data_IF_354864302291
#
_entry.id   IF_354864302291
#
_cell.length_a   1.000
_cell.length_b   1.000
_cell.length_c   1.000
_cell.angle_alpha   90.00
_cell.angle_beta   90.00
_cell.angle_gamma   90.00
#
_symmetry.space_group_name_H-M   'P 1'
#
loop_
_entity.id
_entity.type
_entity.pdbx_description
1 polymer ?
#
# COMPACT_ATOMS: atom_id res chain seq x y z
N UNK A 1 16.28 9.55 -9.78
CA UNK A 1 15.27 10.26 -9.66
C UNK A 1 14.18 9.17 -10.47
N UNK A 2 12.91 9.45 -10.00
CA UNK A 2 11.87 8.51 -10.63
C UNK A 2 11.04 10.09 -11.72
N UNK A 3 11.19 9.59 -12.99
CA UNK A 3 10.55 11.12 -13.59
C UNK A 3 8.92 10.80 -13.93
N UNK A 4 8.56 12.02 -13.94
CA UNK A 4 7.38 12.20 -13.79
C UNK A 4 6.51 11.60 -12.28
N UNK A 5 7.24 11.22 -11.20
CA UNK A 5 6.58 11.05 -10.03
C UNK A 5 6.55 12.00 -9.39
N UNK A 6 4.97 12.35 -8.77
CA UNK A 6 4.81 13.62 -8.12
C UNK A 6 4.15 13.37 -6.41
N UNK A 7 3.77 12.30 -6.52
CA UNK A 7 3.59 12.01 -5.03
C UNK A 7 3.97 10.31 -4.43
N UNK A 8 4.55 10.55 -3.25
CA UNK A 8 4.51 8.63 -2.67
C UNK A 8 3.84 8.82 -1.62
N UNK A 9 3.05 7.46 -1.91
CA UNK A 9 1.73 6.79 -1.15
C UNK A 9 2.15 6.12 -0.62
N UNK A 10 1.79 6.70 0.68
CA UNK A 10 1.71 5.54 2.17
C UNK A 10 0.21 4.94 2.87
N UNK A 11 0.31 4.08 3.19
CA UNK A 11 -1.26 3.41 3.44
C UNK A 11 -1.13 3.24 4.90
N UNK A 12 -2.07 3.41 5.91
CA UNK A 12 -1.72 3.02 7.64
C UNK A 12 -3.62 2.12 7.34
N UNK A 13 -3.53 1.26 7.87
CA UNK A 13 -4.68 0.47 7.55
C UNK A 13 -5.34 -0.24 9.11
N UNK A 14 -6.15 0.14 10.02
CA UNK A 14 -6.88 -0.53 10.92
C UNK A 14 -8.16 -0.98 10.91
N UNK A 15 -8.57 -1.79 11.35
CA UNK A 15 -9.80 -3.08 11.21
C UNK A 15 -10.08 -4.07 12.67
N UNK A 16 -11.20 -4.41 12.11
CA UNK A 16 -11.48 -5.74 12.54
C UNK A 16 -11.62 -6.70 11.88
N UNK A 17 -11.61 -7.95 12.19
CA UNK A 17 -11.58 -9.05 11.11
C UNK A 17 -11.97 -10.32 12.40
N UNK A 18 -12.98 -11.09 11.89
CA UNK A 18 -12.97 -12.66 12.51
C UNK A 18 -13.11 -13.35 11.47
N UNK A 19 -12.98 -14.23 12.38
CA UNK A 19 -12.65 -15.98 11.51
C UNK A 19 -13.54 -16.69 12.14
N UNK A 20 -14.04 -18.14 11.03
CA UNK A 20 -15.37 -18.55 10.92
C UNK A 20 -14.63 -19.59 10.31
N UNK A 21 -15.04 -20.90 11.73
CA UNK A 21 -14.92 -22.46 11.20
C UNK A 21 -15.83 -22.86 10.04
N UNK A 22 -15.45 -22.86 8.58
CA UNK A 22 -16.29 -23.73 7.81
C UNK A 22 -16.38 -25.03 7.84
N UNK A 23 -14.95 -25.63 7.93
CA UNK A 23 -14.93 -27.39 7.76
C UNK A 23 -13.99 -27.55 9.33
N UNK A 24 -14.79 -28.78 9.87
CA UNK A 24 -13.60 -28.99 10.75
C UNK A 24 -13.02 -30.10 10.29
N UNK A 25 -12.34 -30.63 10.52
CA UNK A 25 -11.06 -31.79 10.71
C UNK A 25 -11.86 -32.92 11.46
N UNK A 26 -12.58 -33.62 10.22
CA UNK A 26 -13.32 -35.08 10.44
C UNK A 26 -12.80 -35.85 10.82
N UNK A 27 -11.49 -36.12 10.84
CA UNK A 27 -10.62 -37.24 10.59
C UNK A 27 -9.28 -36.95 11.45
N UNK A 28 -8.12 -37.98 11.64
CA UNK A 28 -7.06 -37.54 12.25
C UNK A 28 -6.19 -36.99 11.31
N UNK A 29 -6.45 -37.14 10.28
CA UNK A 29 -5.51 -35.77 8.94
C UNK A 29 -6.75 -35.58 8.34
N UNK A 30 -7.58 -34.81 8.53
CA UNK A 30 -8.21 -33.67 7.44
C UNK A 30 -7.43 -32.30 7.97
N UNK A 31 -7.65 -31.10 6.96
CA UNK A 31 -7.59 -30.25 6.86
C UNK A 31 -8.74 -29.24 7.33
N UNK A 32 -8.30 -28.44 8.39
CA UNK A 32 -9.45 -27.25 8.88
C UNK A 32 -9.48 -26.29 8.11
N UNK A 33 -10.92 -25.85 7.68
CA UNK A 33 -11.12 -24.74 6.79
C UNK A 33 -11.84 -23.60 7.05
N UNK A 34 -11.42 -22.53 7.71
CA UNK A 34 -11.52 -21.17 8.06
C UNK A 34 -11.49 -20.16 7.35
N UNK A 35 -12.89 -19.55 6.81
CA UNK A 35 -12.92 -17.96 6.66
C UNK A 35 -12.51 -16.92 7.30
N UNK A 36 -12.03 -15.86 6.55
CA UNK A 36 -11.28 -14.74 7.61
C UNK A 36 -11.95 -13.28 7.35
N UNK A 37 -12.74 -12.91 7.52
CA UNK A 37 -13.41 -11.50 6.72
C UNK A 37 -13.24 -10.62 7.86
N UNK A 38 -12.98 -9.21 7.58
CA UNK A 38 -13.00 -8.17 7.93
C UNK A 38 -12.71 -6.75 7.09
N UNK A 39 -12.96 -5.73 8.42
CA UNK A 39 -12.64 -4.22 7.56
C UNK A 39 -12.67 -3.13 8.60
N UNK A 40 -12.11 -2.09 7.93
CA UNK A 40 -12.12 -0.99 8.98
C UNK A 40 -11.76 0.23 8.32
N UNK A 41 -10.83 0.94 8.85
CA UNK A 41 -10.40 2.59 8.73
C UNK A 41 -9.27 1.98 7.48
N UNK A 42 -8.87 3.15 6.70
CA UNK A 42 -7.93 3.20 5.78
C UNK A 42 -7.46 4.47 5.61
N UNK A 43 -6.31 4.77 6.31
CA UNK A 43 -5.29 6.58 5.45
C UNK A 43 -4.44 6.43 4.86
N UNK A 44 -4.87 6.89 3.53
CA UNK A 44 -3.63 7.15 3.07
C UNK A 44 -2.98 8.54 2.95
N UNK A 45 -1.79 8.52 2.49
CA UNK A 45 -0.99 9.17 3.11
C UNK A 45 -0.07 9.90 1.90
N UNK A 46 -0.18 10.92 0.95
CA UNK A 46 0.77 11.74 -0.38
C UNK A 46 1.55 12.88 0.10
N UNK A 47 2.93 12.34 0.28
CA UNK A 47 3.95 13.18 0.41
C UNK A 47 4.79 13.09 -1.16
N UNK A 48 4.19 14.53 -1.21
CA UNK A 48 4.97 15.30 -2.76
C UNK A 48 6.37 14.84 -2.92
N UNK A 49 6.71 14.47 -4.06
CA UNK A 49 7.91 14.39 -4.50
C UNK A 49 8.49 15.78 -5.13
N UNK A 50 9.57 16.01 -4.26
CA UNK A 50 10.43 17.10 -4.70
C UNK A 50 11.83 16.53 -5.92
N UNK A 51 11.74 17.40 -7.18
CA UNK A 51 13.07 17.33 -7.34
C UNK A 51 13.82 18.74 -7.59
N UNK A 52 15.14 18.35 -7.80
CA UNK A 52 16.45 19.77 -7.99
C UNK A 52 16.28 19.53 -9.60
N UNK A 53 15.90 20.67 -10.05
CA UNK A 53 16.36 21.33 -11.40
C UNK A 53 17.02 22.26 -11.29
N UNK A 54 17.97 22.67 -12.26
CA UNK A 54 18.49 23.99 -12.62
C UNK A 54 17.63 25.01 -13.45
N UNK A 55 17.51 26.18 -12.50
CA UNK A 55 16.76 26.97 -13.50
C UNK A 55 17.13 27.60 -15.06
N UNK A 56 16.34 27.26 -15.84
CA UNK A 56 16.81 27.53 -17.04
C UNK A 56 17.12 29.22 -17.20
N UNK A 57 16.64 29.87 -16.80
CA UNK A 57 16.62 31.46 -17.01
C UNK A 57 17.58 32.11 -15.82
N UNK A 58 18.17 31.49 -14.45
CA UNK A 58 19.35 32.07 -13.53
C UNK A 58 20.25 30.98 -13.54
N UNK A 59 20.06 29.78 -14.31
CA UNK A 59 21.44 28.54 -13.98
C UNK A 59 21.87 28.34 -12.46
N UNK A 60 20.91 28.83 -11.53
CA UNK A 60 21.15 28.41 -10.16
C UNK A 60 20.16 26.99 -9.76
N UNK A 61 20.72 25.95 -9.16
CA UNK A 61 19.61 24.78 -8.20
C UNK A 61 18.36 25.39 -7.81
N UNK A 62 17.36 24.83 -7.92
CA UNK A 62 16.36 24.70 -7.24
C UNK A 62 15.56 23.55 -7.08
N UNK A 63 14.37 23.52 -5.92
CA UNK A 63 13.60 22.40 -5.64
C UNK A 63 12.18 23.16 -6.14
N UNK A 64 11.89 21.83 -7.14
CA UNK A 64 10.13 22.02 -7.01
C UNK A 64 9.88 20.91 -6.93
N UNK A 65 8.63 20.97 -6.60
CA UNK A 65 7.30 20.32 -6.86
C UNK A 65 6.49 20.18 -7.70
N UNK A 66 5.72 19.37 -8.60
CA UNK A 66 4.69 19.33 -9.78
C UNK A 66 3.73 20.44 -9.40
N UNK A 67 3.27 20.85 -8.77
CA UNK A 67 2.29 21.90 -8.72
C UNK A 67 3.17 23.57 -8.88
N UNK A 68 4.17 23.13 -8.75
CA UNK A 68 5.39 24.86 -8.61
C UNK A 68 5.46 25.15 -9.88
N UNK A 69 6.12 24.15 -10.62
CA UNK A 69 6.27 24.29 -12.09
C UNK A 69 6.04 23.22 -13.07
N UNK A 70 5.04 22.89 -13.47
CA UNK A 70 4.82 21.55 -14.23
C UNK A 70 5.45 21.67 -15.65
N UNK A 71 6.00 22.65 -16.39
CA UNK A 71 7.14 22.57 -17.26
C UNK A 71 8.18 22.05 -17.15
N UNK A 72 8.89 22.59 -15.89
CA UNK A 72 10.09 22.09 -15.87
C UNK A 72 10.31 21.01 -15.07
N UNK A 73 9.04 20.69 -14.33
CA UNK A 73 9.02 19.77 -13.80
C UNK A 73 8.51 17.93 -14.82
N UNK A 74 8.72 18.73 -15.69
CA UNK A 74 8.35 17.08 -16.61
C UNK A 74 9.40 17.38 -18.07
N UNK A 75 10.36 18.46 -17.80
CA UNK A 75 12.08 18.45 -18.66
C UNK A 75 12.87 17.41 -18.70
N UNK A 76 13.05 16.53 -19.07
CA UNK A 76 14.50 15.98 -18.18
C UNK A 76 15.61 16.33 -18.51
N UNK A 77 15.86 17.56 -19.25
CA UNK A 77 17.10 18.76 -19.33
C UNK A 77 17.65 19.24 -18.10
N UNK A 78 16.32 20.00 -17.68
CA UNK A 78 16.33 20.36 -16.53
C UNK A 78 16.53 19.97 -14.75
N UNK A 79 16.30 18.17 -15.05
CA UNK A 79 16.38 17.80 -13.68
C UNK A 79 17.92 17.02 -14.05
N UNK A 80 18.29 17.87 -12.14
CA UNK A 80 19.77 17.20 -11.71
C UNK A 80 19.75 16.36 -11.25
N UNK A 81 18.69 15.87 -10.19
CA UNK A 81 18.34 14.12 -9.34
C UNK A 81 16.48 15.24 -8.35
N UNK A 82 17.10 13.83 -7.80
CA UNK A 82 15.60 13.76 -6.45
C UNK A 82 15.96 14.61 -5.67
N UNK A 83 14.96 15.55 -4.85
CA UNK A 83 15.18 16.16 -3.64
C UNK A 83 15.40 15.40 -2.41
N UNK A 84 16.05 15.39 -1.05
CA UNK A 84 16.59 14.89 -0.42
C UNK A 84 15.47 14.09 0.22
N UNK A 85 14.87 13.06 1.08
CA UNK A 85 14.22 12.88 1.69
C UNK A 85 13.38 13.52 2.54
N UNK A 86 13.96 14.28 3.19
CA UNK A 86 13.38 15.00 4.32
C UNK A 86 12.92 16.15 3.69
N UNK A 87 12.51 16.73 2.24
CA UNK A 87 11.61 17.67 1.75
C UNK A 87 10.47 17.10 1.61
N UNK A 88 9.47 17.79 1.68
CA UNK A 88 7.96 17.54 1.65
C UNK A 88 7.01 16.90 2.36
N UNK A 89 7.80 17.02 3.89
CA UNK A 89 7.05 16.38 5.19
C UNK A 89 6.13 17.65 5.79
N UNK A 90 6.22 18.70 5.02
CA UNK A 90 4.96 19.91 5.92
C UNK A 90 3.73 19.91 4.50
N UNK A 91 3.95 19.42 3.74
CA UNK A 91 3.08 19.26 2.39
C UNK A 91 2.12 18.02 2.13
N UNK A 92 2.19 17.43 3.08
CA UNK A 92 1.65 15.87 3.36
C UNK A 92 0.01 16.14 3.01
N UNK A 93 -0.39 15.48 2.20
CA UNK A 93 -1.70 15.12 2.21
C UNK A 93 -2.78 13.55 2.85
N UNK A 94 -3.39 13.87 3.56
CA UNK A 94 -3.72 12.76 4.50
C UNK A 94 -5.49 12.60 3.68
N UNK A 95 -5.51 11.19 3.32
CA UNK A 95 -7.02 10.69 2.65
C UNK A 95 -7.44 9.83 3.41
N UNK A 96 -8.45 10.00 3.60
CA UNK A 96 -8.76 9.00 4.49
C UNK A 96 -9.90 7.85 3.41
N UNK A 97 -9.89 6.79 3.83
CA UNK A 97 -10.90 5.51 3.02
C UNK A 97 -11.13 4.41 4.42
N UNK A 98 -11.53 3.10 3.72
CA UNK A 98 -11.92 2.35 3.88
C UNK A 98 -11.24 0.87 3.57
N UNK A 99 -11.19 -0.05 4.13
CA UNK A 99 -10.69 -1.32 3.69
C UNK A 99 -11.19 -1.98 4.21
N UNK A 100 -11.67 -3.07 3.62
CA UNK A 100 -11.92 -4.82 3.20
C UNK A 100 -11.21 -6.41 3.16
N UNK A 101 -11.01 -7.21 4.35
CA UNK A 101 -10.16 -8.00 3.94
C UNK A 101 -11.27 -9.50 3.58
N UNK A 102 -10.57 -10.57 2.67
CA UNK A 102 -11.83 -12.06 2.93
C UNK A 102 -10.46 -12.81 2.56
N UNK A 103 -10.16 -13.61 2.71
CA UNK A 103 -9.33 -14.97 3.02
C UNK A 103 -9.82 -16.12 3.36
N UNK A 104 -9.15 -17.61 2.68
CA UNK A 104 -9.53 -18.40 3.33
C UNK A 104 -8.13 -19.69 4.30
N UNK A 105 -8.08 -19.60 4.87
CA UNK A 105 -7.26 -20.54 6.14
C UNK A 105 -7.11 -22.09 5.79
N UNK A 106 -6.47 -22.72 5.27
CA UNK A 106 -6.06 -24.05 5.41
C UNK A 106 -5.00 -24.52 6.41
N UNK A 107 -5.57 -25.01 7.76
CA UNK A 107 -4.42 -25.97 8.37
C UNK A 107 -4.68 -27.35 8.72
N UNK A 108 -3.55 -27.40 8.34
CA UNK A 108 -2.86 -28.64 7.84
C UNK A 108 -2.02 -29.50 8.94
N UNK A 109 -1.56 -28.99 9.92
CA UNK A 109 -1.46 -29.27 11.91
C UNK A 109 -1.67 -30.89 11.60
N UNK A 110 -0.73 -32.13 11.55
CA UNK A 110 -0.61 -33.29 11.78
C UNK A 110 -0.39 -33.82 13.47
N UNK A 111 0.22 -32.99 14.19
CA UNK A 111 0.41 -32.97 15.30
C UNK A 111 0.23 -31.50 16.08
N UNK A 112 -0.29 -32.20 17.22
CA UNK A 112 -1.15 -30.87 18.23
C UNK A 112 -0.07 -30.00 18.46
N UNK A 113 0.99 -29.96 18.34
CA UNK A 113 2.16 -28.87 18.83
C UNK A 113 2.39 -28.26 17.97
N UNK A 114 2.41 -28.02 16.86
CA UNK A 114 2.89 -27.37 15.49
C UNK A 114 1.35 -27.34 14.47
N UNK A 115 1.15 -25.54 14.63
CA UNK A 115 0.42 -25.10 13.73
C UNK A 115 0.83 -24.43 12.65
N UNK A 116 0.77 -25.01 11.19
CA UNK A 116 0.81 -24.95 9.94
C UNK A 116 -0.64 -24.72 9.12
N UNK A 117 -0.37 -23.72 8.35
CA UNK A 117 -1.40 -23.18 7.77
C UNK A 117 -1.15 -22.67 6.24
N UNK A 118 -1.82 -22.72 5.13
CA UNK A 118 -1.62 -21.71 4.47
C UNK A 118 -2.83 -21.08 4.06
N UNK A 119 -2.77 -19.71 4.08
CA UNK A 119 -3.84 -18.34 4.00
C UNK A 119 -3.57 -17.43 2.78
N UNK A 120 -4.96 -17.85 2.08
CA UNK A 120 -5.13 -17.15 0.89
C UNK A 120 -6.15 -16.07 0.97
N UNK A 121 -5.64 -14.96 0.04
CA UNK A 121 -6.75 -13.83 0.57
C UNK A 121 -6.64 -12.95 -0.47
N UNK A 122 -7.99 -11.87 -0.57
CA UNK A 122 -7.82 -10.37 -0.70
C UNK A 122 -7.85 -9.43 -0.15
N UNK A 123 -7.59 -8.25 -0.38
CA UNK A 123 -7.85 -7.14 0.12
C UNK A 123 -8.04 -6.09 -0.87
N UNK A 124 -9.10 -4.89 -0.44
CA UNK A 124 -9.74 -3.95 -1.35
C UNK A 124 -9.37 -3.02 -0.53
N UNK A 125 -9.06 -1.97 -0.69
CA UNK A 125 -8.78 -0.62 -0.18
C UNK A 125 -10.07 0.42 -0.96
N UNK A 126 -10.03 1.75 -0.66
CA UNK A 126 -11.49 2.67 -1.50
C UNK A 126 -10.84 3.56 -0.76
N UNK A 127 -10.51 4.78 -1.15
CA UNK A 127 -9.86 6.39 -1.28
C UNK A 127 -11.33 7.37 -1.55
N UNK A 128 -11.06 8.35 -0.22
CA UNK A 128 -11.84 9.85 -0.67
C UNK A 128 -11.64 10.27 -1.88
N UNK A 129 -10.41 10.38 -1.94
CA UNK A 129 -10.26 11.03 -3.27
C UNK A 129 -8.78 10.27 -4.22
N UNK A 130 -8.34 10.74 -5.01
CA UNK A 130 -7.50 10.15 -6.22
C UNK A 130 -5.71 9.82 -5.64
N UNK A 131 -5.58 8.80 -5.65
CA UNK A 131 -4.12 8.62 -5.27
C UNK A 131 -3.20 8.91 -6.03
N UNK A 132 -3.18 10.17 -6.55
CA UNK A 132 -1.90 10.53 -7.98
C UNK A 132 -0.96 10.27 -7.48
N UNK A 133 -0.23 9.48 -7.92
CA UNK A 133 1.28 8.88 -7.99
C UNK A 133 2.43 9.48 -9.25
N UNK A 134 1.70 9.50 -10.24
CA UNK A 134 2.63 10.21 -11.23
C UNK A 134 1.65 11.20 -12.00
N UNK A 135 2.34 11.90 -12.86
CA UNK A 135 1.68 13.18 -13.40
C UNK A 135 1.07 12.98 -14.79
N UNK A 136 1.81 11.90 -15.39
CA UNK A 136 0.84 11.60 -16.57
C UNK A 136 0.21 10.24 -16.33
N UNK A 137 -0.78 10.08 -15.22
CA UNK A 137 -1.34 9.01 -15.15
C UNK A 137 -2.43 9.44 -14.44
N UNK A 138 -3.91 9.14 -14.52
CA UNK A 138 -5.06 9.26 -13.58
C UNK A 138 -4.65 8.73 -12.06
N UNK A 139 -4.89 9.15 -10.86
CA UNK A 139 -4.78 8.68 -10.02
C UNK A 139 -6.34 7.53 -9.72
N UNK A 140 -5.67 6.56 -8.71
CA UNK A 140 -6.39 5.37 -8.71
C UNK A 140 -7.14 5.66 -7.02
N UNK A 141 -8.74 5.29 -6.99
CA UNK A 141 -9.16 5.50 -5.91
C UNK A 141 -9.62 4.19 -5.20
N UNK A 142 -9.15 3.34 -5.71
CA UNK A 142 -9.38 1.84 -5.32
C UNK A 142 -8.14 0.73 -5.47
N UNK A 143 -7.96 0.33 -4.83
CA UNK A 143 -6.81 -1.08 -4.90
C UNK A 143 -7.02 -2.44 -4.45
N UNK A 144 -6.87 -2.75 -4.94
CA UNK A 144 -7.27 -4.56 -5.23
C UNK A 144 -5.87 -5.20 -4.65
N UNK A 145 -5.77 -6.33 -3.84
CA UNK A 145 -4.70 -7.06 -3.70
C UNK A 145 -5.02 -8.08 -3.38
N UNK A 146 -4.34 -9.27 -3.99
CA UNK A 146 -4.47 -10.66 -3.81
C UNK A 146 -2.76 -10.88 -3.04
N UNK A 147 -2.87 -12.24 -2.12
CA UNK A 147 -2.07 -12.70 -1.35
C UNK A 147 -1.94 -14.14 -0.94
N UNK A 148 -0.89 -15.02 -0.71
CA UNK A 148 -0.82 -16.38 -0.12
C UNK A 148 0.17 -16.15 0.97
N UNK A 149 -0.22 -16.72 1.82
CA UNK A 149 0.69 -16.64 2.97
C UNK A 149 1.16 -17.59 3.76
N UNK A 150 1.87 -18.26 4.44
CA UNK A 150 2.17 -19.45 4.83
C UNK A 150 2.21 -18.92 6.14
N UNK A 151 1.50 -19.84 7.17
CA UNK A 151 1.71 -19.48 8.74
C UNK A 151 2.07 -20.76 9.51
N UNK A 152 3.11 -20.53 10.15
CA UNK A 152 3.39 -21.50 11.44
C UNK A 152 3.74 -20.84 12.51
N UNK A 153 3.33 -21.67 13.46
CA UNK A 153 3.38 -21.68 14.97
C UNK A 153 2.99 -22.92 15.86
N UNK A 154 3.52 -22.37 16.61
CA UNK A 154 4.03 -23.65 18.10
C UNK A 154 2.55 -23.36 19.14
N UNK A 155 1.74 -24.83 19.18
CA UNK A 155 0.87 -24.73 20.41
C UNK A 155 1.18 -25.26 21.62
N UNK A 156 1.37 -24.01 22.50
CA UNK A 156 1.77 -25.22 23.93
C UNK A 156 0.15 -26.16 24.67
#
# INVERSE_FOLDING_TARGET
YVFGKINNFYNFKIGLGQQRLIGGKGNKNGVAVSAIYGGGFALGMLKPYYLNVVDPTTGGDKNIRYEDDKNIFLDPSAITGAAGFTRGFNQIDFVPGAHARLALRFDYGRYNEMLSAIEAGVNAEYYTKEMQQMALNTGDKFFFKAYVSIVFGKRK
#
